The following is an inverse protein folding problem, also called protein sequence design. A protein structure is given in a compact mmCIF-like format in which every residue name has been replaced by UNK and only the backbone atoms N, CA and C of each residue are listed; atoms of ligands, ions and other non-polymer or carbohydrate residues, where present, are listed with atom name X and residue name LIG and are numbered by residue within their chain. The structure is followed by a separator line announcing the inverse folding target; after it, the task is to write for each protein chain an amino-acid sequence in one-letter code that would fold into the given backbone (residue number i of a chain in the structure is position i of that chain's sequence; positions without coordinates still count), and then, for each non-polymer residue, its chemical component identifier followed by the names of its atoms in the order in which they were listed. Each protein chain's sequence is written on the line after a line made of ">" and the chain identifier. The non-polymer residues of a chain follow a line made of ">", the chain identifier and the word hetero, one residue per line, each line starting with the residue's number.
data_IF_640143872187
#
_entry.id   IF_640143872187
#
_cell.length_a   1.000
_cell.length_b   1.000
_cell.length_c   1.000
_cell.angle_alpha   90.00
_cell.angle_beta   90.00
_cell.angle_gamma   90.00
#
_symmetry.space_group_name_H-M   'P 1'
#
loop_
_entity.id
_entity.type
_entity.pdbx_description
1 polymer ?
#
# COMPACT_ATOMS: atom_id res chain seq x y z
N UNK A 1 17.62 6.34 -1.70
CA UNK A 1 18.53 6.93 -2.51
C UNK A 1 18.91 7.24 -1.31
N UNK A 2 18.32 8.34 -0.63
CA UNK A 2 19.41 8.45 0.77
C UNK A 2 20.45 7.63 1.27
N UNK A 3 19.87 6.40 1.88
CA UNK A 3 21.02 5.11 2.44
C UNK A 3 21.66 5.13 1.39
N UNK A 4 21.40 4.74 -0.03
CA UNK A 4 22.75 4.51 -1.01
C UNK A 4 23.59 5.60 -0.93
N UNK A 5 23.05 6.76 -1.06
CA UNK A 5 24.49 7.87 -1.28
C UNK A 5 25.21 8.45 0.25
N UNK A 6 24.45 7.81 1.38
CA UNK A 6 25.13 8.15 2.47
C UNK A 6 26.09 6.49 2.65
N UNK A 7 26.07 5.27 1.98
CA UNK A 7 26.77 4.37 1.34
C UNK A 7 28.02 4.45 0.72
N UNK A 8 27.64 5.67 -0.18
CA UNK A 8 28.84 6.44 -1.16
C UNK A 8 28.55 6.13 -2.59
N UNK A 9 26.98 5.65 -2.60
CA UNK A 9 26.60 5.41 -4.02
C UNK A 9 26.38 6.98 -4.72
N UNK A 10 26.55 6.95 -5.96
CA UNK A 10 25.79 8.07 -6.82
C UNK A 10 25.07 7.80 -7.62
N UNK A 11 23.74 8.19 -6.81
CA UNK A 11 22.21 7.87 -6.98
C UNK A 11 21.84 9.23 -8.08
N UNK A 12 21.01 8.05 -9.14
CA UNK A 12 20.33 8.81 -10.57
C UNK A 12 18.82 8.18 -9.94
N UNK A 13 18.25 9.33 -9.94
CA UNK A 13 16.54 8.85 -9.21
C UNK A 13 15.30 9.08 -10.86
N UNK A 14 14.83 8.20 -11.29
CA UNK A 14 14.40 7.98 -12.52
C UNK A 14 12.80 7.96 -11.73
N UNK A 15 12.44 9.21 -12.34
CA UNK A 15 10.48 9.33 -11.63
C UNK A 15 9.81 9.27 -13.06
N UNK A 16 8.52 9.10 -12.65
CA UNK A 16 7.42 9.12 -13.64
C UNK A 16 7.57 7.96 -14.55
N UNK A 17 8.25 6.36 -13.75
CA UNK A 17 7.98 5.78 -15.14
C UNK A 17 6.94 4.95 -14.54
N UNK A 18 5.92 4.59 -15.68
CA UNK A 18 4.65 3.51 -15.93
C UNK A 18 5.73 2.06 -14.73
N UNK A 19 4.26 1.00 -14.23
CA UNK A 19 5.27 0.04 -13.53
C UNK A 19 5.73 -0.85 -14.78
N UNK A 20 4.88 -0.79 -15.58
CA UNK A 20 4.95 -2.24 -16.51
C UNK A 20 7.11 -1.87 -16.87
N UNK A 21 7.20 -0.69 -16.97
CA UNK A 21 8.43 0.11 -17.98
C UNK A 21 9.48 -0.06 -16.62
N UNK A 22 9.47 0.49 -15.87
CA UNK A 22 10.11 -0.09 -14.77
C UNK A 22 10.89 -1.30 -14.03
N UNK A 23 9.64 -2.03 -14.17
CA UNK A 23 10.24 -3.89 -13.91
C UNK A 23 10.90 -4.28 -14.97
N UNK A 24 10.31 -3.53 -16.15
CA UNK A 24 11.14 -4.21 -17.75
C UNK A 24 12.27 -3.47 -17.37
N UNK A 25 12.61 -2.34 -17.40
CA UNK A 25 14.35 -1.71 -17.34
C UNK A 25 15.14 -2.42 -16.13
N UNK A 26 14.39 -2.57 -15.10
CA UNK A 26 14.97 -3.80 -13.82
C UNK A 26 15.41 -5.04 -14.19
N UNK A 27 14.67 -6.16 -14.75
CA UNK A 27 14.99 -7.06 -15.48
C UNK A 27 16.31 -6.85 -16.70
N UNK A 28 16.26 -5.85 -17.13
CA UNK A 28 17.20 -5.36 -18.48
C UNK A 28 18.39 -4.89 -17.86
N UNK A 29 18.92 -4.85 -16.61
CA UNK A 29 19.84 -4.20 -15.41
C UNK A 29 19.78 -2.62 -16.12
N UNK A 30 18.51 -1.89 -16.59
CA UNK A 30 19.02 -0.68 -16.95
C UNK A 30 18.47 0.38 -15.71
N UNK A 31 17.63 -0.37 -14.89
CA UNK A 31 17.30 0.52 -13.31
C UNK A 31 18.34 -0.79 -12.54
N UNK A 32 18.74 -0.03 -11.31
CA UNK A 32 19.88 -0.90 -10.42
C UNK A 32 18.26 -1.58 -9.66
N UNK A 33 17.77 -0.73 -9.30
CA UNK A 33 16.64 -0.98 -7.94
C UNK A 33 15.27 -0.32 -7.90
N UNK A 34 14.58 -0.56 -7.51
CA UNK A 34 13.15 -0.10 -7.33
C UNK A 34 11.95 -0.70 -6.37
N UNK A 35 11.09 -0.26 -5.79
CA UNK A 35 9.68 -0.54 -5.35
C UNK A 35 8.30 -1.18 -5.88
N UNK A 36 8.84 -2.09 -5.55
CA UNK A 36 7.07 -2.80 -6.13
C UNK A 36 6.40 -3.66 -5.72
N UNK A 37 4.98 -3.50 -5.56
CA UNK A 37 3.79 -4.08 -4.74
C UNK A 37 3.81 -5.74 -5.76
N UNK A 38 2.98 -6.35 -4.07
CA UNK A 38 3.46 -7.76 -4.37
C UNK A 38 2.14 -7.94 -5.12
N UNK A 39 1.11 -7.31 -5.05
CA UNK A 39 -0.13 -7.63 -5.66
C UNK A 39 -0.24 -6.86 -7.47
N UNK A 40 0.47 -5.89 -7.49
CA UNK A 40 0.80 -6.04 -9.11
C UNK A 40 1.50 -6.69 -9.43
N UNK A 41 2.38 -7.28 -9.25
CA UNK A 41 3.15 -8.27 -9.90
C UNK A 41 2.34 -9.97 -9.90
N UNK A 42 1.58 -10.35 -9.07
CA UNK A 42 0.72 -10.90 -8.96
C UNK A 42 -0.19 -10.99 -9.96
N UNK A 43 -1.04 -9.65 -10.06
CA UNK A 43 -2.60 -9.19 -10.86
C UNK A 43 -1.73 -8.97 -12.31
N UNK A 44 -0.52 -8.45 -12.87
CA UNK A 44 -0.36 -7.86 -13.94
C UNK A 44 0.46 -8.29 -14.30
N UNK A 45 1.68 -9.22 -13.98
CA UNK A 45 2.84 -9.79 -14.46
C UNK A 45 1.90 -11.27 -14.43
N UNK A 46 1.97 -12.40 -13.37
CA UNK A 46 1.46 -13.22 -13.09
C UNK A 46 -0.07 -13.58 -13.64
N UNK A 47 -1.07 -12.80 -13.82
CA UNK A 47 -2.07 -12.93 -14.68
C UNK A 47 -2.92 -13.59 -13.75
N UNK A 48 -2.68 -13.54 -12.36
CA UNK A 48 -3.68 -14.59 -11.27
C UNK A 48 -4.75 -12.89 -10.91
N UNK A 49 -6.24 -13.84 -10.57
CA UNK A 49 -6.72 -13.10 -9.53
C UNK A 49 -7.95 -13.61 -8.56
N UNK A 50 -6.83 -14.51 -8.13
CA UNK A 50 -7.82 -15.23 -6.63
C UNK A 50 -6.85 -14.51 -5.49
N UNK A 51 -7.16 -14.39 -4.22
CA UNK A 51 -6.02 -14.48 -3.36
C UNK A 51 -6.53 -15.36 -2.52
N UNK A 52 -5.18 -15.85 -2.61
CA UNK A 52 -4.88 -17.30 -1.52
C UNK A 52 -4.23 -16.94 -0.10
N UNK A 53 -4.12 -15.16 0.08
CA UNK A 53 -3.70 -14.57 1.52
C UNK A 53 -1.72 -14.60 0.60
N UNK A 54 -2.03 -12.99 1.78
CA UNK A 54 -0.54 -12.75 1.77
C UNK A 54 0.99 -13.40 1.75
N UNK A 55 1.13 -13.99 2.55
CA UNK A 55 2.21 -15.26 2.73
C UNK A 55 2.50 -15.86 1.38
N UNK A 56 1.47 -16.59 0.80
CA UNK A 56 1.67 -17.19 -0.60
C UNK A 56 1.64 -16.42 -1.60
N UNK A 57 1.16 -15.24 -1.48
CA UNK A 57 0.97 -14.09 -2.82
C UNK A 57 2.95 -13.86 -2.87
N UNK A 58 3.41 -13.58 -1.76
CA UNK A 58 4.68 -13.03 -1.34
C UNK A 58 5.53 -13.75 -1.46
N UNK A 59 5.30 -15.40 -1.44
CA UNK A 59 6.16 -16.42 -1.66
C UNK A 59 6.32 -16.47 -3.31
N UNK A 60 5.04 -16.59 -3.69
CA UNK A 60 4.93 -16.90 -5.36
C UNK A 60 5.73 -15.58 -5.91
N UNK A 61 5.35 -14.38 -5.64
CA UNK A 61 6.14 -13.16 -6.48
C UNK A 61 7.24 -13.32 -6.47
N UNK A 62 7.82 -13.87 -5.29
CA UNK A 62 9.89 -13.78 -4.73
C UNK A 62 10.18 -14.85 -5.71
N UNK A 63 9.14 -16.04 -5.94
CA UNK A 63 9.50 -16.88 -6.80
C UNK A 63 9.52 -16.47 -8.16
N UNK A 64 8.71 -15.81 -8.55
CA UNK A 64 8.44 -15.55 -9.83
C UNK A 64 9.96 -14.30 -10.91
N UNK A 65 9.94 -13.31 -9.40
CA UNK A 65 11.07 -12.18 -9.85
C UNK A 65 12.24 -13.40 -10.04
N UNK A 66 12.36 -13.68 -8.90
CA UNK A 66 13.55 -14.50 -9.17
C UNK A 66 13.89 -15.38 -10.15
N UNK A 67 12.86 -16.48 -10.14
CA UNK A 67 12.95 -17.62 -11.23
C UNK A 67 12.72 -17.66 -12.84
N UNK A 68 12.02 -16.40 -13.43
CA UNK A 68 11.37 -16.30 -14.13
C UNK A 68 12.07 -15.08 -14.78
N UNK A 69 12.00 -14.18 -14.02
CA UNK A 69 12.53 -13.20 -14.49
C UNK A 69 14.09 -12.31 -14.00
N UNK A 70 14.97 -13.46 -13.81
CA UNK A 70 15.84 -13.37 -13.34
C UNK A 70 16.49 -11.70 -12.47
N UNK A 71 15.63 -11.26 -11.57
CA UNK A 71 15.95 -10.17 -10.58
C UNK A 71 16.29 -10.79 -9.44
N UNK A 72 16.14 -10.06 -8.46
CA UNK A 72 16.80 -10.26 -6.71
C UNK A 72 15.40 -9.39 -5.98
N UNK A 73 14.70 -10.59 -5.24
CA UNK A 73 14.10 -9.67 -4.26
C UNK A 73 14.55 -9.64 -3.36
N UNK A 74 14.95 -8.15 -2.74
CA UNK A 74 15.61 -8.33 -1.57
C UNK A 74 15.11 -8.61 0.21
N UNK A 75 13.53 -7.77 -0.63
CA UNK A 75 12.77 -8.50 0.85
C UNK A 75 11.16 -6.87 1.05
N UNK A 76 10.58 -7.13 1.73
CA UNK A 76 9.60 -6.18 1.78
C UNK A 76 10.03 -5.31 2.77
N UNK A 77 9.57 -4.30 2.49
CA UNK A 77 9.21 -2.61 3.68
C UNK A 77 9.24 -3.17 5.15
N UNK A 78 7.90 -3.45 4.91
CA UNK A 78 7.19 -3.24 6.65
C UNK A 78 5.69 -2.69 5.64
N UNK A 79 5.38 -2.02 4.99
CA UNK A 79 3.87 -1.67 4.75
C UNK A 79 2.98 -2.03 3.24
N UNK A 80 2.30 -1.90 3.45
CA UNK A 80 1.70 -1.98 2.54
C UNK A 80 0.65 -0.73 1.62
N UNK A 81 -0.02 -0.83 0.32
CA UNK A 81 -0.69 -0.15 -0.14
C UNK A 81 -1.37 -0.36 -0.78
N UNK A 82 -2.95 -0.81 -0.45
CA UNK A 82 -4.02 -2.01 -0.51
C UNK A 82 -5.40 -0.74 -0.49
N UNK A 83 -5.93 -1.13 -0.92
CA UNK A 83 -7.60 -0.89 -1.03
C UNK A 83 -8.27 -1.09 0.84
N UNK A 84 -8.32 0.10 1.52
CA UNK A 84 -9.12 -1.00 2.92
C UNK A 84 -10.32 0.24 2.69
N UNK A 85 -11.21 -0.26 4.25
CA UNK A 85 -12.34 0.48 4.28
C UNK A 85 -11.95 1.29 5.84
N UNK A 86 -11.70 2.74 6.08
CA UNK A 86 -12.01 3.88 6.68
C UNK A 86 -13.33 4.27 6.88
N UNK A 87 -13.25 4.33 8.88
CA UNK A 87 -14.11 5.50 9.32
C UNK A 87 -13.28 6.01 10.36
N UNK A 88 -14.08 7.36 10.75
CA UNK A 88 -13.84 8.36 11.53
C UNK A 88 -13.24 7.59 13.12
N UNK A 89 -12.06 7.51 13.44
CA UNK A 89 -11.58 6.74 14.59
C UNK A 89 -12.74 6.91 16.07
N UNK A 90 -13.65 8.19 16.67
CA UNK A 90 -14.30 8.54 17.31
C UNK A 90 -15.77 7.71 17.09
N UNK A 91 -16.13 7.31 15.73
CA UNK A 91 -17.44 7.04 15.07
C UNK A 91 -17.30 5.16 14.97
N UNK A 92 -15.89 4.67 15.00
CA UNK A 92 -15.56 3.37 15.30
C UNK A 92 -15.05 2.58 16.51
N UNK A 93 -14.81 3.17 17.35
CA UNK A 93 -15.25 3.60 18.98
C UNK A 93 -16.21 3.33 19.45
N UNK A 94 -17.38 4.32 19.23
CA UNK A 94 -18.80 4.64 19.05
C UNK A 94 -19.56 3.19 19.11
N UNK A 95 -19.12 2.68 17.63
CA UNK A 95 -19.87 1.69 17.13
C UNK A 95 -19.38 0.06 17.67
N UNK A 96 -17.72 0.23 18.37
CA UNK A 96 -17.32 -0.82 18.67
C UNK A 96 -16.92 -2.07 17.44
N UNK A 97 -16.44 -0.95 16.27
CA UNK A 97 -15.96 -1.59 15.01
C UNK A 97 -14.63 -1.34 14.87
N UNK A 98 -13.35 -2.07 14.88
CA UNK A 98 -11.76 -2.67 14.59
C UNK A 98 -11.93 -3.19 13.12
N UNK A 99 -12.57 -4.05 12.80
CA UNK A 99 -12.61 -4.95 11.84
C UNK A 99 -13.68 -4.90 10.85
N UNK A 100 -13.51 -5.32 9.56
CA UNK A 100 -14.41 -5.51 8.40
C UNK A 100 -15.68 -6.48 9.26
N UNK A 101 -15.12 -7.26 9.42
CA UNK A 101 -15.94 -8.63 10.33
C UNK A 101 -17.02 -8.01 11.26
N UNK A 102 -16.43 -6.75 12.42
CA UNK A 102 -17.42 -5.88 13.68
C UNK A 102 -18.20 -5.41 12.67
N UNK A 103 -18.32 -4.83 11.44
CA UNK A 103 -19.16 -3.94 10.58
C UNK A 103 -20.66 -4.90 10.07
N UNK A 104 -20.41 -6.31 9.94
CA UNK A 104 -21.68 -7.07 9.41
C UNK A 104 -22.88 -6.82 10.04
N UNK A 105 -22.90 -6.73 11.29
CA UNK A 105 -24.78 -6.64 11.98
C UNK A 105 -25.12 -5.14 11.60
N UNK A 106 -24.40 -4.20 11.18
CA UNK A 106 -25.00 -2.58 11.19
C UNK A 106 -24.58 -2.08 9.96
N UNK A 107 -23.98 -3.05 8.88
CA UNK A 107 -23.37 -2.46 7.88
C UNK A 107 -24.53 -1.57 6.89
N UNK A 108 -25.87 -2.51 7.02
CA UNK A 108 -27.21 -2.07 6.70
C UNK A 108 -27.45 -0.96 6.86
N UNK A 109 -26.89 -0.29 7.71
CA UNK A 109 -27.65 0.95 8.58
C UNK A 109 -26.62 2.16 7.95
N UNK A 110 -25.14 1.75 7.76
CA UNK A 110 -23.92 2.60 7.51
C UNK A 110 -24.34 2.93 6.05
N UNK A 111 -24.01 4.64 5.87
CA UNK A 111 -23.66 5.04 4.55
C UNK A 111 -22.34 4.66 4.29
N UNK A 112 -21.55 4.52 3.05
CA UNK A 112 -20.69 4.32 2.68
C UNK A 112 -19.99 5.21 1.14
N UNK A 113 -18.89 5.86 1.44
CA UNK A 113 -18.41 6.40 0.04
C UNK A 113 -17.12 5.80 -0.70
N UNK A 114 -16.92 5.75 -1.71
CA UNK A 114 -16.07 5.40 -2.53
C UNK A 114 -15.38 6.40 -3.37
N UNK A 115 -14.20 5.99 -4.11
CA UNK A 115 -13.81 6.73 -5.23
C UNK A 115 -14.91 6.59 -6.42
N UNK A 116 -14.58 7.19 -7.87
CA UNK A 116 -15.48 7.30 -8.77
C UNK A 116 -15.67 5.44 -9.26
N UNK A 117 -14.69 5.09 -9.29
CA UNK A 117 -14.36 3.64 -9.62
C UNK A 117 -14.78 2.41 -8.56
N UNK A 118 -14.70 2.30 -7.10
CA UNK A 118 -14.30 1.43 -6.46
C UNK A 118 -15.47 0.41 -6.25
N UNK A 119 -16.76 1.01 -6.26
CA UNK A 119 -18.30 -0.18 -6.20
C UNK A 119 -18.24 -0.42 -7.75
N UNK A 120 -17.78 -0.47 -8.14
CA UNK A 120 -17.52 -1.38 -9.98
C UNK A 120 -16.33 -2.07 -9.82
N UNK A 121 -15.73 -1.90 -9.03
CA UNK A 121 -14.06 -2.73 -8.97
C UNK A 121 -14.24 -4.07 -8.77
N UNK A 122 -13.42 -5.29 -9.01
CA UNK A 122 -13.76 -6.53 -8.25
C UNK A 122 -13.18 -6.01 -6.74
N UNK A 123 -12.34 -5.48 -6.35
CA UNK A 123 -11.99 -5.67 -4.66
C UNK A 123 -13.44 -5.34 -3.91
N UNK A 124 -14.31 -4.29 -4.47
CA UNK A 124 -15.85 -4.29 -3.82
C UNK A 124 -16.94 -5.49 -4.01
N UNK A 125 -16.20 -6.15 -5.29
CA UNK A 125 -17.28 -7.52 -5.12
C UNK A 125 -16.64 -8.66 -4.45
N UNK A 126 -15.62 -9.10 -4.33
CA UNK A 126 -14.63 -9.87 -3.49
C UNK A 126 -15.15 -9.10 -1.85
N UNK A 127 -14.77 -8.12 -1.24
CA UNK A 127 -15.52 -7.42 -0.06
C UNK A 127 -16.74 -7.79 0.44
N UNK A 128 -17.79 -7.67 -0.51
CA UNK A 128 -19.28 -7.54 -0.91
C UNK A 128 -19.41 -9.41 -0.26
N UNK A 129 -19.24 -10.38 -1.17
CA UNK A 129 -18.96 -11.57 -1.42
C UNK A 129 -18.38 -12.16 -0.07
N UNK A 130 -16.89 -11.88 0.62
CA UNK A 130 -16.77 -12.48 1.94
C UNK A 130 -17.25 -12.47 2.83
N UNK A 131 -17.67 -10.71 3.34
CA UNK A 131 -18.45 -10.79 4.18
C UNK A 131 -19.62 -10.70 4.62
N UNK A 132 -20.39 -10.99 2.85
CA UNK A 132 -21.64 -10.59 2.99
C UNK A 132 -22.33 -9.36 3.66
N UNK A 133 -21.69 -7.95 3.32
CA UNK A 133 -22.18 -7.17 3.65
C UNK A 133 -22.10 -6.08 2.25
N UNK A 134 -23.40 -5.24 2.91
CA UNK A 134 -23.60 -4.19 1.82
C UNK A 134 -24.72 -3.10 2.41
N UNK A 135 -23.98 -1.66 1.82
CA UNK A 135 -24.48 -0.73 3.07
C UNK A 135 -26.11 0.10 2.85
N UNK A 136 -26.45 0.90 3.49
CA UNK A 136 -27.48 1.66 3.43
C UNK A 136 -27.33 2.16 2.05
N UNK A 137 -26.55 3.39 1.94
CA UNK A 137 -26.67 3.99 0.30
C UNK A 137 -24.74 4.07 0.40
N UNK A 138 -24.42 4.22 -0.93
CA UNK A 138 -23.07 3.58 -1.49
C UNK A 138 -22.88 5.22 -2.77
N UNK A 139 -22.16 6.11 -1.98
CA UNK A 139 -21.82 7.31 -2.67
C UNK A 139 -20.64 7.15 -3.12
N UNK A 140 -20.56 7.84 -4.67
CA UNK A 140 -18.75 8.35 -4.71
C UNK A 140 -18.92 9.78 -5.31
N UNK A 141 -17.30 10.11 -4.67
CA UNK A 141 -16.92 11.12 -4.82
C UNK A 141 -15.62 11.00 -5.30
N UNK A 142 -15.14 12.34 -5.92
CA UNK A 142 -13.60 12.66 -6.19
C UNK A 142 -12.70 12.24 -5.04
N UNK A 143 -11.46 11.57 -4.76
CA UNK A 143 -10.76 11.15 -3.46
C UNK A 143 -10.68 12.31 -2.96
N UNK A 144 -10.29 13.25 -3.25
CA UNK A 144 -9.96 14.51 -2.24
C UNK A 144 -11.11 14.78 -1.55
N UNK A 145 -12.45 15.12 -1.98
CA UNK A 145 -14.12 15.09 -1.58
C UNK A 145 -14.78 13.93 -0.48
N UNK A 146 -13.68 12.57 -0.97
CA UNK A 146 -14.15 11.77 -0.15
C UNK A 146 -13.71 11.95 1.11
N UNK A 147 -12.81 12.34 1.66
CA UNK A 147 -12.33 12.38 2.76
C UNK A 147 -12.56 13.58 4.10
N UNK A 148 -13.09 14.70 2.95
CA UNK A 148 -13.80 15.77 3.39
C UNK A 148 -15.15 14.77 3.98
N UNK A 149 -15.86 14.32 3.13
CA UNK A 149 -17.61 13.89 3.23
C UNK A 149 -17.37 12.39 4.59
N UNK A 150 -16.51 12.09 4.99
CA UNK A 150 -16.12 11.31 6.43
C UNK A 150 -16.38 12.33 7.30
N UNK A 151 -15.22 13.06 7.12
CA UNK A 151 -14.95 14.40 8.30
C UNK A 151 -16.14 14.97 8.78
N UNK A 152 -16.54 15.46 7.91
CA UNK A 152 -18.21 16.12 8.11
C UNK A 152 -19.80 15.47 8.30
N UNK A 153 -19.09 14.29 8.82
CA UNK A 153 -20.07 13.02 9.05
C UNK A 153 -21.37 13.11 7.64
N UNK A 154 -21.12 13.26 6.48
CA UNK A 154 -21.86 12.64 5.46
C UNK A 154 -21.77 11.20 5.30
N UNK A 155 -21.07 10.80 5.34
CA UNK A 155 -21.17 8.86 5.67
C UNK A 155 -20.64 8.96 6.45
N UNK A 156 -20.73 7.68 6.81
CA UNK A 156 -19.92 6.30 8.19
C UNK A 156 -18.70 6.18 8.00
N UNK A 157 -18.37 5.57 6.16
CA UNK A 157 -17.46 5.15 6.17
C UNK A 157 -16.82 5.47 4.71
N UNK A 158 -15.74 5.63 4.41
CA UNK A 158 -14.73 5.58 3.16
C UNK A 158 -14.02 4.90 2.50
N UNK A 159 -13.81 4.76 1.99
CA UNK A 159 -12.61 3.66 1.14
C UNK A 159 -11.38 4.36 0.92
N UNK A 160 -10.46 4.07 1.30
CA UNK A 160 -8.87 4.60 1.63
C UNK A 160 -7.67 3.48 1.17
N UNK A 161 -6.59 3.87 0.76
CA UNK A 161 -5.67 3.58 0.88
C UNK A 161 -4.86 3.20 2.21
N UNK A 162 -4.46 1.90 2.76
CA UNK A 162 -3.77 1.57 3.92
C UNK A 162 -2.34 3.14 3.67
N UNK A 163 -1.80 2.82 3.05
CA UNK A 163 -0.60 4.23 2.96
C UNK A 163 -0.76 5.51 3.05
N UNK A 164 -2.16 6.12 2.69
CA UNK A 164 -2.58 7.42 2.77
C UNK A 164 -2.56 8.14 3.24
N UNK A 165 -1.48 9.52 3.73
CA UNK A 165 -1.34 10.50 4.07
C UNK A 165 -2.61 11.02 5.23
N UNK A 166 -3.78 11.02 4.55
CA UNK A 166 -4.96 11.82 4.86
C UNK A 166 -5.60 11.06 6.07
N UNK A 167 -5.37 9.61 5.62
CA UNK A 167 -6.35 8.61 6.97
C UNK A 167 -5.68 9.15 8.56
N UNK A 168 -4.19 9.42 8.63
CA UNK A 168 -3.55 9.98 9.73
C UNK A 168 -3.84 11.33 9.64
N UNK A 169 -3.75 12.10 8.78
CA UNK A 169 -4.37 13.67 8.90
C UNK A 169 -5.41 13.83 9.42
N UNK A 170 -6.71 12.95 9.19
CA UNK A 170 -8.42 13.21 9.74
C UNK A 170 -8.02 12.05 10.89
N UNK A 171 -7.51 11.97 11.61
CA UNK A 171 -7.48 10.53 12.50
C UNK A 171 -8.40 9.55 12.29
N UNK A 172 -8.12 9.15 11.10
CA UNK A 172 -9.21 7.75 10.24
C UNK A 172 -8.78 6.03 10.70
N UNK A 173 -9.57 5.46 11.32
CA UNK A 173 -9.72 4.15 11.76
C UNK A 173 -9.30 3.50 10.46
N UNK A 174 -8.54 2.84 9.97
CA UNK A 174 -8.49 1.44 9.04
C UNK A 174 -9.21 0.29 9.63
N UNK A 175 -10.39 -0.30 9.25
CA UNK A 175 -10.77 -1.19 9.76
C UNK A 175 -9.86 -2.76 8.99
N UNK A 176 -9.39 -3.35 9.76
CA UNK A 176 -9.29 -4.90 9.57
C UNK A 176 -9.46 -6.10 8.71
N UNK A 177 -8.96 -5.96 7.11
CA UNK A 177 -9.31 -7.36 6.70
C UNK A 177 -9.39 -8.73 7.41
N UNK A 178 -10.03 -9.41 8.03
CA UNK A 178 -9.86 -10.52 9.21
C UNK A 178 -9.64 -11.19 8.17
N UNK A 179 -10.54 -11.22 6.94
CA UNK A 179 -10.97 -12.54 6.08
C UNK A 179 -10.17 -12.61 4.60
N UNK A 180 -8.93 -11.74 4.58
CA UNK A 180 -8.31 -11.43 3.48
C UNK A 180 -9.37 -11.18 2.04
N UNK A 181 -10.21 -10.24 2.31
CA UNK A 181 -10.76 -10.51 0.62
C UNK A 181 -10.38 -9.19 -0.12
N UNK A 182 -9.16 -8.49 0.51
CA UNK A 182 -8.72 -7.44 -0.69
C UNK A 182 -6.89 -8.17 -0.30
N UNK A 183 -6.68 -7.80 -1.61
CA UNK A 183 -4.83 -8.99 -2.80
C UNK A 183 -4.33 -7.78 -1.90
N UNK A 184 -3.31 -8.59 -1.10
CA UNK A 184 -2.12 -7.31 -0.88
C UNK A 184 -1.30 -6.91 -1.76
N UNK A 185 -0.93 -5.86 -1.36
CA UNK A 185 -0.09 -5.01 -1.88
C UNK A 185 1.47 -4.59 -0.55
N UNK A 186 2.15 -5.63 -0.61
CA UNK A 186 3.16 -5.26 0.21
C UNK A 186 4.35 -4.74 -0.57
N UNK A 187 5.01 -3.53 -0.11
CA UNK A 187 6.14 -2.34 -0.98
C UNK A 187 7.41 -3.81 -0.71
N UNK A 188 7.54 -4.24 -1.80
CA UNK A 188 9.20 -4.98 -1.93
C UNK A 188 10.48 -3.85 -2.57
N UNK A 189 11.14 -4.42 -2.15
CA UNK A 189 12.63 -4.10 -3.24
C UNK A 189 12.91 -4.98 -4.20
N UNK A 190 13.29 -4.77 -5.19
CA UNK A 190 13.34 -5.60 -6.33
C UNK A 190 14.53 -4.94 -6.93
N UNK A 191 16.15 -5.55 -6.90
CA UNK A 191 17.24 -5.39 -7.94
C UNK A 191 17.26 -5.84 -8.83
N UNK A 192 18.15 -5.64 -9.98
CA UNK A 192 18.25 -5.97 -10.91
C UNK A 192 19.70 -7.53 -10.77
N UNK A 193 19.69 -7.56 -11.25
CA UNK A 193 20.99 -9.20 -11.16
C UNK A 193 22.65 -8.76 -10.56
N UNK A 194 22.77 -7.38 -11.94
CA UNK A 194 24.11 -6.70 -11.86
C UNK A 194 24.24 -5.95 -10.30
N UNK A 195 23.04 -5.47 -9.98
CA UNK A 195 22.77 -4.59 -8.83
C UNK A 195 23.28 -5.12 -7.69
N UNK A 196 22.65 -6.60 -7.85
CA UNK A 196 22.76 -7.30 -6.72
C UNK A 196 23.81 -8.15 -6.34
N UNK A 197 24.98 -8.02 -7.50
CA UNK A 197 26.23 -8.48 -6.97
C UNK A 197 27.53 -7.56 -6.31
N UNK A 198 27.19 -6.19 -6.14
CA UNK A 198 27.49 -5.75 -4.90
C UNK A 198 27.30 -5.75 -3.62
N UNK A 199 27.61 -6.34 -2.60
CA UNK A 199 27.53 -6.97 -1.27
C UNK A 199 27.00 -5.34 -0.61
N UNK A 200 27.77 -4.62 -0.73
CA UNK A 200 27.87 -2.71 0.18
C UNK A 200 26.12 -2.47 -0.78
N UNK A 201 25.82 -2.47 -1.71
CA UNK A 201 24.21 -2.02 -2.17
C UNK A 201 23.77 -3.11 -1.49
N UNK A 202 24.11 -4.56 -2.05
CA UNK A 202 22.59 -5.28 -1.43
C UNK A 202 22.46 -5.57 0.46
N UNK A 203 23.73 -4.95 1.42
CA UNK A 203 23.43 -4.76 2.85
C UNK A 203 23.06 -3.76 3.03
N UNK A 204 23.16 -2.57 2.27
CA UNK A 204 22.10 -1.37 2.74
C UNK A 204 20.93 -1.35 2.39
N UNK A 205 20.43 -1.95 1.21
CA UNK A 205 18.89 -2.19 0.96
C UNK A 205 18.69 -3.38 2.16
N UNK A 206 19.35 -3.93 2.45
CA UNK A 206 18.55 -5.21 3.01
C UNK A 206 18.46 -4.73 4.90
N UNK A 207 19.05 -3.70 4.86
CA UNK A 207 18.72 -2.84 6.08
C UNK A 207 17.51 -2.32 6.42
N UNK A 208 16.62 -1.94 5.04
CA UNK A 208 15.41 -1.64 5.23
C UNK A 208 14.40 -2.66 5.47
N UNK A 209 14.78 -3.37 5.37
CA UNK A 209 13.67 -4.98 4.78
C UNK A 209 12.28 -5.27 6.68
N UNK A 210 11.27 -4.66 6.45
CA UNK A 210 10.91 -4.61 7.49
C UNK A 210 10.57 -3.67 8.46
N UNK A 211 11.40 -2.56 8.15
CA UNK A 211 11.69 -1.19 8.98
C UNK A 211 10.43 -0.32 8.55
N UNK A 212 9.58 -0.58 8.23
CA UNK A 212 9.01 0.52 7.89
C UNK A 212 7.13 0.65 7.96
N UNK A 213 6.50 0.66 8.90
CA UNK A 213 5.08 0.28 9.37
C UNK A 213 4.41 0.72 8.30
N UNK A 214 3.26 0.19 8.23
CA UNK A 214 2.14 1.22 7.28
C UNK A 214 1.52 2.73 7.77
N UNK A 215 1.83 2.51 9.19
CA UNK A 215 2.07 3.97 9.90
C UNK A 215 2.57 4.76 9.76
N UNK A 216 4.05 4.07 9.89
CA UNK A 216 5.49 5.20 9.75
C UNK A 216 4.82 5.29 8.47
N UNK A 217 4.30 5.20 7.51
CA UNK A 217 4.49 5.19 6.13
C UNK A 217 3.17 6.29 5.69
N UNK A 218 2.37 6.18 6.50
CA UNK A 218 1.21 7.34 6.19
C UNK A 218 1.67 8.58 7.12
N UNK A 219 2.49 8.82 7.89
CA UNK A 219 2.68 9.56 8.67
C UNK A 219 3.70 10.27 7.24
N UNK A 220 4.67 9.74 6.90
CA UNK A 220 6.11 10.17 5.83
C UNK A 220 4.90 10.86 4.46
N UNK A 221 4.19 9.97 4.17
CA UNK A 221 3.14 10.38 2.97
C UNK A 221 2.11 11.55 3.66
N UNK A 222 1.73 12.15 4.50
CA UNK A 222 1.32 13.08 4.98
C UNK A 222 2.23 14.30 5.06
N UNK A 223 3.08 14.74 5.44
CA UNK A 223 4.35 14.97 5.67
C UNK A 223 4.34 15.57 4.21
N UNK A 224 4.00 15.05 2.95
CA UNK A 224 4.49 15.36 1.38
C UNK A 224 3.15 16.10 0.87
N UNK A 225 2.01 14.90 1.42
CA UNK A 225 0.68 15.44 0.49
C UNK A 225 -0.26 15.55 1.04
N UNK A 226 -0.53 16.03 2.77
CA UNK A 226 -1.26 17.02 3.27
C UNK A 226 -0.52 18.32 4.10
N UNK A 227 0.65 18.02 4.58
CA UNK A 227 1.26 19.50 5.22
C UNK A 227 2.00 20.06 3.93
N UNK A 228 2.19 19.61 2.66
CA UNK A 228 2.75 20.22 1.57
C UNK A 228 4.24 20.62 1.81
N UNK A 229 5.21 20.17 2.53
CA UNK A 229 6.13 19.84 2.68
C UNK A 229 7.38 19.28 2.28
N UNK A 230 8.53 19.32 1.52
CA UNK A 230 9.38 18.51 0.52
C UNK A 230 9.45 16.94 0.88
N UNK A 231 9.74 16.54 0.30
CA UNK A 231 9.86 14.64 0.38
C UNK A 231 11.26 14.49 0.91
N UNK A 232 11.97 15.52 1.47
CA UNK A 232 13.39 15.21 1.89
C UNK A 232 12.76 15.17 3.71
N UNK A 233 11.92 16.02 3.92
CA UNK A 233 11.53 16.00 5.33
C UNK A 233 10.43 14.61 4.95
N UNK A 234 10.37 13.73 4.26
CA UNK A 234 9.37 12.65 4.48
C UNK A 234 10.55 11.91 5.02
N UNK A 235 11.82 11.76 4.19
CA UNK A 235 12.60 11.09 4.00
C UNK A 235 13.22 10.96 5.42
N UNK A 236 13.66 12.11 5.78
CA UNK A 236 13.97 12.31 7.13
C UNK A 236 13.55 11.84 8.14
N UNK A 237 12.27 12.22 8.05
CA UNK A 237 11.10 11.31 9.18
C UNK A 237 11.43 9.48 9.38
N UNK A 238 11.53 8.99 8.05
CA UNK A 238 11.72 7.56 7.94
C UNK A 238 13.05 7.09 8.27
N UNK A 239 14.08 7.80 8.10
CA UNK A 239 15.36 7.64 8.66
C UNK A 239 15.50 7.69 10.24
N UNK A 240 14.74 8.76 10.42
CA UNK A 240 14.72 8.56 12.34
C UNK A 240 13.88 7.41 13.17
N UNK A 241 12.73 6.68 12.10
CA UNK A 241 11.80 5.61 12.53
C UNK A 241 12.88 3.96 12.37
N UNK A 242 13.51 3.94 11.41
CA UNK A 242 14.24 2.87 11.07
C UNK A 242 15.63 2.80 12.05
N UNK A 243 16.23 3.67 12.62
CA UNK A 243 17.69 3.30 13.52
C UNK A 243 16.88 3.15 14.59
#
# INVERSE_FOLDING_TARGET
>A
AAELEEAGFNVEQRLGLGTEIVYSATANDTVDIYLEYTGTVWANRMKNSENPGRDFVMERVVSHVEGVDGMVSIGALGFQNLYALAMRKDRAEELGVHTIEDMIPIAQDLVAAGDLEFFGRPEWVTLRETYGIDFSEKLTFDAALMYNAVVDRQVDLITAYTSDGRVAAFDLKILEDTRNALLPYDGILIASSVAAENNIFMDTMQALVGQISDEEMREANKIVDVDRRPISDAVHYLQTVID
#
